data_IF_554730731391
#
_entry.id   IF_554730731391
#
_cell.length_a   1.000
_cell.length_b   1.000
_cell.length_c   1.000
_cell.angle_alpha   90.00
_cell.angle_beta   90.00
_cell.angle_gamma   90.00
#
_symmetry.space_group_name_H-M   'P 1'
#
loop_
_entity.id
_entity.type
_entity.pdbx_description
1 polymer ?
#
# COMPACT_ATOMS: atom_id res chain seq x y z
N UNK A 1 -8.57 -2.92 -7.36
CA UNK A 1 -8.58 -3.25 -6.15
C UNK A 1 -9.25 -2.19 -5.26
N UNK A 2 -9.80 -3.08 -3.90
CA UNK A 2 -10.42 -2.48 -3.08
C UNK A 2 -8.88 -1.52 -1.41
N UNK A 3 -9.38 -0.97 -0.89
CA UNK A 3 -8.54 -0.01 -0.06
C UNK A 3 -9.63 1.00 1.23
N UNK A 4 -9.16 1.06 1.99
CA UNK A 4 -9.57 1.54 2.95
C UNK A 4 -9.53 1.01 4.71
N UNK A 5 -10.33 1.87 5.35
CA UNK A 5 -10.24 1.17 6.52
C UNK A 5 -11.13 0.44 6.67
N UNK A 6 -10.21 -0.64 6.83
CA UNK A 6 -11.69 -2.34 7.01
C UNK A 6 -11.39 -3.04 7.89
N UNK A 7 -12.42 -3.19 9.05
CA UNK A 7 -12.02 -3.82 10.26
C UNK A 7 -11.85 -5.40 10.30
N UNK A 8 -12.63 -6.19 9.27
CA UNK A 8 -12.30 -7.26 9.17
C UNK A 8 -11.32 -8.04 8.31
N UNK A 9 -10.52 -6.99 7.88
CA UNK A 9 -9.33 -6.96 7.34
C UNK A 9 -8.09 -6.12 7.69
N UNK A 10 -6.81 -7.02 7.15
CA UNK A 10 -5.18 -6.26 7.68
C UNK A 10 -5.31 -4.99 7.10
N UNK A 11 -4.93 -3.66 7.43
CA UNK A 11 -4.69 -2.65 6.98
C UNK A 11 -4.32 -2.44 5.44
N UNK A 12 -4.80 -1.85 4.61
CA UNK A 12 -3.67 -2.31 3.25
C UNK A 12 -3.45 -0.84 3.03
N UNK A 13 -3.62 -0.09 4.00
CA UNK A 13 -3.25 1.51 4.07
C UNK A 13 -3.28 2.14 2.88
N UNK A 14 -5.12 2.33 2.32
CA UNK A 14 -5.22 2.96 1.16
C UNK A 14 -4.74 2.75 -0.08
N UNK A 15 -4.09 1.97 -0.38
CA UNK A 15 -3.79 1.17 -1.40
C UNK A 15 -2.20 1.52 -1.57
N UNK A 16 -1.57 1.88 -0.49
CA UNK A 16 -0.20 2.49 -0.36
C UNK A 16 0.92 1.00 -0.18
N UNK A 17 0.06 -0.23 -0.19
CA UNK A 17 1.00 -1.47 0.01
C UNK A 17 0.17 -2.50 -1.26
N UNK A 18 1.13 -2.96 -1.53
CA UNK A 18 1.05 -3.48 -2.92
C UNK A 18 0.91 -5.13 -2.79
N UNK A 19 0.42 -5.38 -1.60
CA UNK A 19 -0.10 -6.85 -1.14
C UNK A 19 -1.70 -6.77 -2.03
N UNK A 20 -1.21 -6.91 -3.36
CA UNK A 20 -2.73 -6.82 -4.20
C UNK A 20 -3.95 -7.49 -4.18
N UNK A 21 -3.22 -9.03 -3.98
CA UNK A 21 -4.07 -10.17 -4.11
C UNK A 21 -5.65 -10.44 -3.01
N UNK A 22 -4.89 -9.81 -2.03
CA UNK A 22 -6.11 -9.60 -1.22
C UNK A 22 -7.67 -9.00 -1.39
N UNK A 23 -7.56 -8.04 -2.02
CA UNK A 23 -7.71 -6.92 -1.97
C UNK A 23 -8.65 -6.70 -3.59
N UNK A 24 -7.99 -7.48 -4.57
CA UNK A 24 -7.93 -7.51 -6.14
C UNK A 24 -9.79 -8.02 -6.12
N UNK A 25 -10.01 -7.37 -6.89
CA UNK A 25 -11.58 -8.17 -7.18
C UNK A 25 -11.77 -8.43 -8.65
N UNK A 26 -12.01 -9.59 -8.82
CA UNK A 26 -12.26 -11.55 -9.32
C UNK A 26 -12.69 -10.56 -10.61
N UNK A 27 -12.53 -11.24 -11.97
CA UNK A 27 -13.03 -11.06 -13.20
C UNK A 27 -14.51 -11.50 -13.33
N UNK A 28 -15.48 -11.15 -13.53
CA UNK A 28 -16.84 -11.48 -14.01
C UNK A 28 -17.23 -12.03 -15.37
N UNK A 29 -17.00 -13.59 -14.84
CA UNK A 29 -16.46 -14.41 -16.00
C UNK A 29 -17.57 -14.61 -16.98
N UNK A 30 -17.66 -13.71 -18.64
CA UNK A 30 -18.64 -13.80 -19.72
C UNK A 30 -18.86 -12.30 -19.83
N UNK A 31 -18.65 -11.52 -18.89
CA UNK A 31 -18.87 -10.19 -18.89
C UNK A 31 -17.49 -9.06 -19.12
N UNK A 32 -17.42 -8.68 -20.49
CA UNK A 32 -16.28 -7.63 -20.31
C UNK A 32 -15.84 -6.47 -19.30
N UNK A 33 -14.83 -6.11 -19.16
CA UNK A 33 -14.01 -5.10 -18.32
C UNK A 33 -14.91 -4.79 -17.12
N UNK A 34 -15.78 -6.19 -16.37
CA UNK A 34 -16.54 -6.50 -15.29
C UNK A 34 -15.82 -6.75 -14.03
N UNK A 35 -15.62 -6.62 -12.75
CA UNK A 35 -14.77 -7.53 -11.74
C UNK A 35 -16.20 -7.22 -10.27
N UNK A 36 -15.61 -8.24 -9.54
CA UNK A 36 -16.69 -8.04 -8.31
C UNK A 36 -15.23 -8.53 -7.50
N UNK A 37 -15.80 -8.29 -5.93
CA UNK A 37 -15.62 -8.67 -4.95
C UNK A 37 -16.61 -9.16 -3.99
N UNK A 38 -16.70 -10.13 -3.33
CA UNK A 38 -17.82 -10.60 -2.20
C UNK A 38 -16.69 -10.82 -0.89
N UNK A 39 -17.15 -9.60 0.26
CA UNK A 39 -16.91 -9.01 0.99
C UNK A 39 -17.46 -9.01 2.23
N UNK A 40 -16.88 -9.51 3.84
CA UNK A 40 -17.53 -8.49 4.69
C UNK A 40 -17.33 -7.00 4.86
N UNK A 41 -18.10 -6.51 5.34
CA UNK A 41 -17.93 -4.87 5.71
C UNK A 41 -18.67 -4.37 6.91
N UNK A 42 -17.77 -3.73 7.95
CA UNK A 42 -18.28 -3.53 9.26
C UNK A 42 -19.00 -1.98 8.85
N UNK A 43 -20.20 -1.69 9.82
CA UNK A 43 -20.65 -0.23 9.88
C UNK A 43 -19.96 0.71 10.08
N UNK A 44 -19.80 1.68 9.15
CA UNK A 44 -18.37 2.52 9.27
C UNK A 44 -17.11 2.49 8.94
N UNK A 45 -16.87 1.45 8.48
CA UNK A 45 -15.88 1.49 7.78
C UNK A 45 -15.58 1.83 6.22
N UNK A 46 -14.92 2.75 6.01
CA UNK A 46 -14.65 3.51 5.08
C UNK A 46 -13.40 2.80 3.64
N UNK A 47 -13.85 3.25 2.69
CA UNK A 47 -13.08 2.75 1.23
C UNK A 47 -13.24 3.02 -0.09
N UNK A 48 -12.67 3.12 -0.94
CA UNK A 48 -12.61 3.30 -2.03
C UNK A 48 -12.20 1.87 -3.13
N UNK A 49 -12.74 1.35 -4.00
CA UNK A 49 -11.98 0.88 -5.14
C UNK A 49 -11.32 1.47 -6.51
N UNK A 50 -9.95 1.24 -6.67
CA UNK A 50 -9.54 1.66 -7.81
C UNK A 50 -8.67 0.73 -8.89
N UNK A 51 -8.46 1.31 -10.01
CA UNK A 51 -7.91 0.40 -10.83
C UNK A 51 -6.44 0.71 -10.11
N UNK A 52 -5.66 -0.64 -10.50
CA UNK A 52 -4.07 -0.73 -10.01
C UNK A 52 -2.84 -0.84 -11.02
N UNK A 53 -1.74 -0.37 -10.57
CA UNK A 53 -0.50 -0.21 -11.79
C UNK A 53 -0.19 -1.58 -12.30
N UNK A 54 1.25 -1.70 -12.94
CA UNK A 54 1.37 -2.73 -13.47
C UNK A 54 2.17 -3.53 -11.89
N UNK A 55 2.38 -2.75 -11.12
CA UNK A 55 3.33 -3.11 -9.75
C UNK A 55 1.93 -3.35 -8.41
N UNK A 56 0.84 -3.11 -8.91
CA UNK A 56 -0.25 -3.35 -7.99
C UNK A 56 -0.37 -2.27 -6.96
N UNK A 57 0.15 -1.21 -7.15
CA UNK A 57 -0.31 0.12 -6.58
C UNK A 57 -1.37 0.77 -6.88
N UNK A 58 -2.29 1.48 -5.85
CA UNK A 58 -3.38 1.99 -6.47
C UNK A 58 -3.23 3.36 -7.25
N UNK A 59 -4.03 3.43 -8.77
CA UNK A 59 -3.61 4.47 -9.49
C UNK A 59 -5.29 5.76 -8.71
N UNK A 60 -4.07 6.65 -8.07
CA UNK A 60 -4.54 8.00 -7.83
C UNK A 60 -5.77 8.76 -8.76
N UNK A 61 -5.58 8.44 -10.76
CA UNK A 61 -6.10 9.06 -11.41
C UNK A 61 -7.62 8.38 -11.65
N UNK A 62 -7.47 6.83 -11.09
CA UNK A 62 -8.32 6.19 -11.99
C UNK A 62 -9.02 5.10 -10.49
N UNK A 63 -9.53 6.00 -9.69
CA UNK A 63 -10.10 5.65 -8.40
C UNK A 63 -11.77 5.82 -8.35
N UNK A 64 -12.64 4.89 -7.82
CA UNK A 64 -13.86 4.75 -7.70
C UNK A 64 -14.15 4.91 -6.48
N UNK A 65 -14.97 6.23 -5.88
CA UNK A 65 -15.26 6.64 -4.45
C UNK A 65 -17.19 6.79 -4.58
N UNK A 66 -17.90 7.62 -4.15
CA UNK A 66 -18.70 7.72 -3.65
C UNK A 66 -19.53 8.13 -5.32
N UNK A 67 -19.09 8.98 -5.78
CA UNK A 67 -19.68 9.55 -7.07
C UNK A 67 -19.69 8.66 -8.06
N UNK A 68 -18.81 7.43 -8.20
CA UNK A 68 -18.88 6.27 -9.07
C UNK A 68 -20.10 5.43 -8.73
N UNK A 69 -20.78 5.54 -7.20
CA UNK A 69 -22.02 4.97 -6.81
C UNK A 69 -23.07 4.58 -7.90
N UNK A 70 -24.04 3.99 -8.68
CA UNK A 70 -25.21 4.02 -8.86
C UNK A 70 -26.08 4.26 -8.28
N UNK A 71 -26.72 5.64 -8.78
CA UNK A 71 -27.75 5.67 -7.85
C UNK A 71 -29.21 5.18 -7.22
N UNK A 72 -29.26 4.91 -6.26
CA UNK A 72 -30.27 3.62 -5.94
C UNK A 72 -30.14 3.43 -4.33
N UNK A 73 -30.75 2.90 -3.34
CA UNK A 73 -30.77 1.97 -2.03
C UNK A 73 -29.13 1.73 -1.96
N UNK A 74 -28.63 2.41 -1.79
CA UNK A 74 -27.00 2.43 -1.69
C UNK A 74 -27.07 1.89 0.23
N UNK A 75 -26.24 0.87 0.14
CA UNK A 75 -25.51 0.54 1.14
C UNK A 75 -24.32 1.10 2.25
N UNK A 76 -23.95 2.33 1.26
CA UNK A 76 -23.08 3.27 1.41
C UNK A 76 -23.67 4.71 1.79
N UNK A 77 -23.07 5.01 2.57
CA UNK A 77 -23.31 6.81 2.10
C UNK A 77 -21.74 7.19 2.25
N UNK A 78 -22.03 8.86 1.82
CA UNK A 78 -20.44 9.65 1.78
C UNK A 78 -19.85 9.60 2.92
N UNK A 79 -18.64 9.41 3.06
CA UNK A 79 -17.40 9.04 3.97
C UNK A 79 -16.79 10.07 4.01
N UNK A 80 -15.61 10.39 4.50
CA UNK A 80 -14.76 11.60 4.73
C UNK A 80 -13.87 11.27 3.58
N UNK A 81 -12.78 12.58 3.14
CA UNK A 81 -12.13 12.66 1.88
C UNK A 81 -10.96 12.80 2.01
N UNK A 82 -10.26 12.18 1.27
CA UNK A 82 -8.93 12.10 0.67
C UNK A 82 -8.73 12.25 -0.55
N UNK A 83 -8.77 13.81 -1.03
CA UNK A 83 -9.09 13.96 -2.47
C UNK A 83 -10.17 14.31 -3.12
N UNK A 84 -10.38 14.56 -4.47
CA UNK A 84 -11.40 15.11 -4.99
C UNK A 84 -12.97 13.99 -5.17
N UNK A 85 -13.15 12.71 -4.28
CA UNK A 85 -14.26 12.01 -4.34
C UNK A 85 -14.10 11.39 -3.20
N UNK A 86 -15.27 11.42 -2.55
CA UNK A 86 -15.79 11.30 -1.36
C UNK A 86 -15.79 9.62 -1.05
N UNK A 87 -15.40 9.47 0.21
CA UNK A 87 -15.39 7.66 0.46
C UNK A 87 -16.39 6.44 0.37
N UNK A 88 -16.90 5.68 0.44
CA UNK A 88 -17.89 5.09 0.49
C UNK A 88 -17.42 4.47 1.98
N UNK A 89 -18.49 5.16 2.59
CA UNK A 89 -18.83 4.61 4.06
C UNK A 89 -20.18 3.77 3.91
N UNK A 90 -19.58 2.53 5.00
CA UNK A 90 -20.78 1.63 5.32
C UNK A 90 -21.67 1.32 6.29
N UNK A 91 -23.13 1.61 5.95
CA UNK A 91 -24.29 1.93 6.41
C UNK A 91 -25.00 1.19 7.76
N UNK A 92 -24.24 -0.60 7.25
CA UNK A 92 -24.36 -1.70 8.10
C UNK A 92 -23.84 -2.77 7.83
N UNK A 93 -23.62 -3.32 8.92
CA UNK A 93 -22.66 -4.38 9.06
C UNK A 93 -23.05 -5.67 8.15
N UNK A 94 -22.35 -6.50 7.19
CA UNK A 94 -22.70 -7.31 6.59
C UNK A 94 -21.78 -8.41 5.76
N UNK A 95 -22.08 -9.11 4.95
CA UNK A 95 -21.58 -9.58 3.73
C UNK A 95 -22.29 -8.79 2.50
N UNK A 96 -21.01 -8.64 1.54
CA UNK A 96 -21.17 -7.27 0.48
C UNK A 96 -20.95 -8.22 -0.70
N UNK A 97 -21.64 -8.11 -1.77
CA UNK A 97 -21.25 -7.99 -3.36
C UNK A 97 -20.75 -6.32 -4.11
N UNK A 98 -19.33 -6.44 -3.87
CA UNK A 98 -19.07 -4.95 -5.13
C UNK A 98 -19.47 -5.38 -6.72
N UNK A 99 -19.14 -4.38 -7.50
CA UNK A 99 -19.29 -5.00 -8.96
C UNK A 99 -18.62 -3.68 -9.41
N UNK A 100 -17.51 -3.72 -10.20
CA UNK A 100 -17.19 -2.52 -10.56
C UNK A 100 -17.19 -2.69 -12.40
N UNK A 101 -17.47 -2.35 -13.00
CA UNK A 101 -17.51 -2.00 -14.16
C UNK A 101 -16.10 -0.98 -14.40
N UNK A 102 -15.38 -0.91 -15.69
CA UNK A 102 -14.67 -0.19 -16.51
C UNK A 102 -14.98 -0.25 -17.84
N UNK A 103 -15.13 1.05 -18.59
CA UNK A 103 -15.02 1.20 -19.72
C UNK A 103 -13.87 1.00 -20.35
N UNK A 104 -14.28 0.21 -21.53
CA UNK A 104 -13.58 -0.36 -22.42
C UNK A 104 -12.21 0.99 -23.15
N UNK A 105 -12.84 2.19 -23.38
CA UNK A 105 -11.98 3.03 -23.28
C UNK A 105 -11.32 4.27 -22.97
N UNK A 106 -11.84 4.24 -21.17
CA UNK A 106 -11.44 4.90 -20.39
C UNK A 106 -11.14 4.04 -19.59
N UNK A 107 -10.07 3.95 -18.55
CA UNK A 107 -10.30 3.38 -17.24
C UNK A 107 -10.39 3.97 -16.10
N UNK A 108 -10.40 5.60 -16.20
CA UNK A 108 -10.84 6.45 -15.25
C UNK A 108 -12.40 6.38 -15.22
N UNK A 109 -13.21 5.84 -16.67
CA UNK A 109 -14.56 6.33 -16.34
C UNK A 109 -14.97 4.67 -15.73
N UNK A 110 -15.83 4.65 -14.92
CA UNK A 110 -16.62 3.52 -14.06
C UNK A 110 -17.60 3.87 -13.30
N UNK A 111 -18.22 2.86 -12.73
CA UNK A 111 -19.65 2.39 -12.50
C UNK A 111 -19.52 1.63 -11.06
N UNK A 112 -19.86 1.85 -10.00
CA UNK A 112 -19.84 0.84 -9.17
C UNK A 112 -21.07 0.37 -8.27
N UNK A 113 -21.34 -0.71 -8.35
CA UNK A 113 -22.78 -0.90 -8.02
C UNK A 113 -22.13 -2.25 -6.43
N UNK A 114 -23.02 -1.99 -5.35
CA UNK A 114 -23.29 -2.81 -4.21
C UNK A 114 -24.26 -3.43 -3.84
N UNK A 115 -24.42 -4.39 -3.37
CA UNK A 115 -25.35 -5.28 -3.02
C UNK A 115 -25.37 -6.19 -1.50
N UNK A 116 -26.00 -5.91 -0.60
CA UNK A 116 -25.66 -6.58 0.95
C UNK A 116 -26.21 -8.00 0.60
N UNK A 117 -25.88 -9.56 0.80
CA UNK A 117 -25.95 -10.37 0.69
C UNK A 117 -26.63 -11.13 1.77
N UNK A 118 -26.37 -9.96 3.09
CA UNK A 118 -26.36 -11.10 4.11
C UNK A 118 -25.94 -10.54 5.48
N UNK A 119 -25.59 -11.56 6.60
CA UNK A 119 -24.74 -11.23 7.63
C UNK A 119 -23.38 -11.40 7.25
N UNK A 120 -22.34 -11.04 8.01
CA UNK A 120 -21.34 -11.35 7.89
C UNK A 120 -21.15 -12.93 7.57
N UNK A 121 -19.95 -13.58 6.50
CA UNK A 121 -20.19 -15.03 6.40
C UNK A 121 -18.89 -15.28 6.79
N UNK A 122 -18.27 -16.41 7.24
CA UNK A 122 -17.33 -16.87 7.97
C UNK A 122 -15.88 -17.06 7.16
N UNK A 123 -16.10 -17.18 5.62
CA UNK A 123 -15.66 -17.52 4.67
C UNK A 123 -15.64 -16.07 3.77
N UNK A 124 -16.06 -15.29 3.98
CA UNK A 124 -15.98 -14.19 2.97
C UNK A 124 -14.44 -13.29 3.05
N UNK A 125 -14.14 -14.61 2.71
CA UNK A 125 -12.51 -13.96 1.77
C UNK A 125 -11.79 -14.68 0.39
N UNK A 126 -11.79 -13.85 -0.58
CA UNK A 126 -11.65 -14.64 -1.61
C UNK A 126 -10.42 -13.53 -2.16
N UNK A 127 -8.94 -14.37 -1.85
CA UNK A 127 -7.74 -13.86 -2.90
C UNK A 127 -7.14 -15.27 -3.06
N UNK A 128 -6.60 -15.01 -3.99
CA UNK A 128 -5.30 -15.78 -5.05
C UNK A 128 -4.34 -15.68 -3.95
N UNK A 129 -3.62 -17.23 -4.12
CA UNK A 129 -2.94 -17.27 -2.63
C UNK A 129 -1.49 -17.85 -3.22
N UNK A 130 -1.17 -17.15 -4.62
CA UNK A 130 0.32 -17.33 -4.96
C UNK A 130 1.52 -16.35 -3.88
N UNK A 131 2.46 -17.15 -3.22
CA UNK A 131 2.96 -16.11 -2.36
C UNK A 131 4.19 -15.63 -2.86
N UNK A 132 4.15 -16.50 -4.00
CA UNK A 132 6.26 -15.71 -4.73
C UNK A 132 5.79 -14.44 -5.73
N UNK A 133 5.06 -13.04 -5.23
CA UNK A 133 4.87 -11.83 -5.96
C UNK A 133 4.64 -11.09 -5.01
N UNK A 134 5.25 -11.05 -3.51
CA UNK A 134 4.55 -9.91 -3.20
C UNK A 134 5.41 -8.66 -2.69
N UNK A 135 6.37 -8.83 -3.19
CA UNK A 135 7.29 -7.81 -3.10
C UNK A 135 8.07 -7.48 -1.67
N UNK A 136 9.01 -6.37 -1.33
CA UNK A 136 9.04 -6.11 -0.09
C UNK A 136 9.37 -4.74 -0.19
N UNK A 137 9.35 -4.13 1.24
CA UNK A 137 10.42 -2.62 1.09
C UNK A 137 11.66 -2.51 2.20
N UNK A 138 12.48 -2.13 1.25
CA UNK A 138 14.04 -1.66 1.23
C UNK A 138 14.88 -0.67 1.66
N UNK A 139 15.58 -0.38 2.82
CA UNK A 139 16.17 0.67 2.61
C UNK A 139 17.19 0.87 1.53
N UNK A 140 16.92 1.74 0.74
CA UNK A 140 18.23 2.05 -0.07
C UNK A 140 18.78 3.33 -0.03
N UNK A 141 19.83 3.55 -1.14
CA UNK A 141 20.75 4.81 -1.30
C UNK A 141 22.12 4.22 -1.41
N UNK A 142 22.53 5.23 -0.99
CA UNK A 142 24.31 4.79 -0.54
C UNK A 142 24.93 3.89 0.47
N UNK A 143 23.71 3.39 1.21
CA UNK A 143 24.14 2.26 2.18
C UNK A 143 24.00 0.92 1.41
N UNK A 144 24.28 -0.53 2.25
CA UNK A 144 23.74 -1.70 1.73
C UNK A 144 24.69 -1.73 0.36
N UNK A 145 24.37 -2.22 -0.25
CA UNK A 145 25.14 -2.39 -2.08
C UNK A 145 25.64 -1.12 -2.64
N UNK A 146 24.81 0.26 -2.25
CA UNK A 146 25.38 1.52 -2.76
C UNK A 146 24.31 2.11 -4.04
N UNK A 147 23.55 1.26 -4.39
CA UNK A 147 22.21 1.68 -5.50
C UNK A 147 21.20 2.47 -4.71
N UNK A 148 20.25 2.76 -5.67
CA UNK A 148 18.70 3.01 -5.32
C UNK A 148 17.91 2.53 -6.23
N UNK A 149 17.53 2.09 -7.26
CA UNK A 149 16.55 1.46 -7.97
C UNK A 149 16.57 -0.19 -7.87
N UNK A 150 17.88 -0.47 -8.00
CA UNK A 150 18.20 -1.80 -8.52
C UNK A 150 18.11 -3.27 -6.77
N UNK A 151 18.36 -2.00 -5.62
CA UNK A 151 18.52 -2.25 -4.29
C UNK A 151 17.44 -2.73 -4.18
N UNK A 152 15.92 -2.56 -4.22
CA UNK A 152 14.86 -3.46 -3.82
C UNK A 152 14.40 -4.87 -4.20
N UNK A 153 15.19 -5.68 -3.78
CA UNK A 153 15.84 -6.84 -4.55
C UNK A 153 15.97 -8.05 -3.32
N UNK A 154 15.90 -9.01 -3.38
CA UNK A 154 16.66 -9.85 -2.55
C UNK A 154 17.75 -10.39 -2.01
N UNK A 155 18.91 -9.46 -3.09
CA UNK A 155 19.96 -9.63 -3.10
C UNK A 155 20.55 -8.26 -1.78
N UNK A 156 19.45 -7.35 -1.32
CA UNK A 156 19.83 -6.45 -0.15
C UNK A 156 18.65 -6.78 0.66
N UNK A 157 18.82 -8.17 1.09
CA UNK A 157 18.16 -8.65 2.39
C UNK A 157 18.03 -7.88 3.59
N UNK A 158 19.38 -7.56 3.54
CA UNK A 158 20.12 -7.19 5.14
C UNK A 158 19.68 -5.67 5.00
N UNK A 159 18.92 -5.25 4.23
CA UNK A 159 18.48 -3.93 4.86
C UNK A 159 16.92 -4.24 3.95
N UNK A 160 16.19 -4.86 4.31
CA UNK A 160 14.67 -5.24 4.28
C UNK A 160 14.21 -5.09 5.64
N UNK A 161 12.58 -4.30 5.57
CA UNK A 161 11.93 -4.07 6.38
C UNK A 161 10.90 -4.50 6.50
N UNK A 162 10.72 -4.93 7.81
CA UNK A 162 10.21 -5.87 8.29
C UNK A 162 8.76 -5.58 9.13
N UNK A 163 7.19 -5.69 9.00
CA UNK A 163 5.95 -5.32 9.18
C UNK A 163 6.41 -5.69 10.93
N UNK A 164 5.69 -4.47 11.83
CA UNK A 164 5.63 -4.91 13.30
C UNK A 164 4.58 -3.68 13.80
N UNK A 165 3.49 -4.08 14.32
CA UNK A 165 2.53 -3.53 15.07
C UNK A 165 2.28 -2.29 14.20
N UNK A 166 1.77 -2.42 12.94
CA UNK A 166 1.52 -1.42 12.26
C UNK A 166 2.12 -0.53 11.30
N UNK A 167 3.83 -0.85 11.55
CA UNK A 167 4.75 -0.27 10.46
C UNK A 167 5.97 -0.80 10.31
N UNK A 168 6.51 -0.44 9.11
CA UNK A 168 7.49 -0.79 8.76
C UNK A 168 8.56 -0.53 9.13
N UNK A 169 9.70 -1.10 9.58
CA UNK A 169 11.03 -1.10 10.55
C UNK A 169 12.24 -2.24 10.03
N UNK A 170 13.12 -1.45 10.35
CA UNK A 170 14.58 -2.36 10.19
C UNK A 170 15.11 -1.07 11.12
N UNK A 171 16.18 -2.09 11.82
CA UNK A 171 17.63 -1.88 12.38
C UNK A 171 18.82 -1.95 11.85
N UNK A 172 19.19 -0.70 11.68
CA UNK A 172 20.54 -0.58 10.86
C UNK A 172 21.38 0.22 11.40
N UNK A 173 23.17 -0.76 11.03
CA UNK A 173 23.85 0.22 11.43
C UNK A 173 25.03 0.43 10.50
N UNK A 174 25.01 1.97 10.01
CA UNK A 174 25.37 3.36 8.80
C UNK A 174 26.91 3.10 9.45
N UNK A 175 27.86 2.65 8.28
CA UNK A 175 29.20 2.97 8.27
C UNK A 175 29.98 4.22 7.65
N UNK A 176 30.91 4.44 7.73
CA UNK A 176 31.51 5.95 7.19
C UNK A 176 31.85 5.34 5.90
N UNK A 177 31.89 4.12 5.10
CA UNK A 177 31.73 3.60 4.08
C UNK A 177 30.84 4.00 3.04
N UNK A 178 29.65 4.01 3.76
CA UNK A 178 28.32 4.48 3.02
C UNK A 178 28.08 6.13 2.66
N UNK A 179 29.06 6.45 2.92
CA UNK A 179 28.54 8.35 3.25
C UNK A 179 29.46 8.58 1.15
N UNK A 180 28.52 9.68 1.46
CA UNK A 180 28.71 9.98 -0.27
C UNK A 180 29.08 11.37 -0.31
N UNK A 181 29.67 11.99 -1.21
CA UNK A 181 30.43 13.37 -1.22
C UNK A 181 29.35 14.47 -1.30
N UNK A 182 28.57 14.07 -2.36
CA UNK A 182 27.49 15.05 -2.69
C UNK A 182 25.98 15.17 -1.48
N UNK A 183 25.89 14.09 -0.84
CA UNK A 183 25.48 14.51 0.26
C UNK A 183 26.25 14.71 1.21
N UNK A 184 27.34 15.84 1.44
CA UNK A 184 28.31 16.22 2.64
C UNK A 184 28.62 15.29 3.70
N UNK A 185 28.99 14.00 2.97
CA UNK A 185 29.58 13.30 4.11
C UNK A 185 28.54 12.14 4.47
N UNK A 186 27.54 12.30 4.92
CA UNK A 186 26.39 11.58 4.69
C UNK A 186 25.95 10.78 4.44
N UNK A 187 25.42 9.08 5.14
CA UNK A 187 24.44 8.22 4.47
C UNK A 187 23.58 8.97 3.71
N UNK A 188 23.25 8.97 2.63
CA UNK A 188 21.87 9.19 1.69
C UNK A 188 20.90 8.08 1.55
N UNK A 189 19.67 8.02 2.16
CA UNK A 189 19.06 6.98 1.73
C UNK A 189 17.48 6.79 1.56
N UNK A 190 16.31 6.51 1.10
CA UNK A 190 14.87 6.22 1.49
C UNK A 190 14.57 4.70 0.94
N UNK A 191 13.65 4.38 2.02
CA UNK A 191 12.36 3.20 1.34
C UNK A 191 12.07 3.32 0.60
N UNK A 192 12.52 2.69 -0.14
CA UNK A 192 11.97 1.60 -1.70
C UNK A 192 11.17 0.64 -1.61
N UNK A 193 10.13 0.76 -2.02
CA UNK A 193 9.21 -0.87 -2.84
C UNK A 193 9.70 -1.41 -3.90
N UNK A 194 10.15 -3.05 -3.60
CA UNK A 194 10.50 -3.57 -4.72
C UNK A 194 9.71 -4.59 -4.95
N UNK A 195 9.28 -5.31 -6.21
CA UNK A 195 9.03 -5.83 -6.57
C UNK A 195 9.77 -6.73 -7.87
N UNK A 196 10.05 -8.00 -7.92
CA UNK A 196 10.73 -8.78 -9.35
C UNK A 196 12.28 -7.94 -9.31
N UNK A 197 12.77 -7.43 -8.68
CA UNK A 197 14.15 -6.78 -8.86
C UNK A 197 14.14 -5.25 -9.71
N UNK A 198 13.06 -4.63 -9.10
CA UNK A 198 12.80 -3.42 -9.38
C UNK A 198 12.16 -2.76 -8.61
N UNK A 199 12.32 -1.42 -8.39
CA UNK A 199 11.47 -0.64 -7.74
C UNK A 199 10.54 0.12 -8.32
N UNK A 200 9.11 -0.06 -7.89
CA UNK A 200 7.57 0.52 -8.30
C UNK A 200 8.23 2.15 -8.63
N UNK A 201 7.40 2.58 -9.40
CA UNK A 201 7.65 4.09 -9.78
C UNK A 201 7.03 5.10 -8.98
N UNK A 202 6.02 4.26 -7.62
CA UNK A 202 5.29 5.14 -6.72
C UNK A 202 5.56 4.33 -5.70
N UNK A 203 7.23 3.38 -5.54
CA UNK A 203 7.12 3.49 -4.46
C UNK A 203 8.53 3.58 -3.42
N UNK A 204 8.44 5.02 -3.48
CA UNK A 204 9.37 5.56 -2.95
C UNK A 204 8.62 6.50 -2.02
N UNK A 205 10.05 6.35 -0.65
CA UNK A 205 9.38 6.64 0.65
C UNK A 205 10.56 7.51 1.15
N UNK A 206 10.49 8.73 1.70
CA UNK A 206 11.54 9.55 2.25
C UNK A 206 11.05 10.08 3.84
N UNK A 207 11.87 10.97 3.67
CA UNK A 207 11.22 12.56 5.09
C UNK A 207 10.13 12.73 5.28
N UNK A 208 9.87 13.57 5.76
CA UNK A 208 8.62 14.36 5.60
C UNK A 208 8.22 15.76 4.57
N UNK A 209 9.24 15.61 3.31
CA UNK A 209 9.00 16.62 2.33
C UNK A 209 9.41 15.42 1.05
N UNK A 210 9.30 14.34 1.52
CA UNK A 210 9.45 13.09 0.45
C UNK A 210 11.02 13.29 0.09
N UNK A 211 11.78 13.63 0.76
CA UNK A 211 13.48 13.72 0.38
C UNK A 211 14.50 12.40 0.80
N UNK A 212 15.31 12.31 0.65
CA UNK A 212 16.21 11.14 1.05
C UNK A 212 16.54 12.04 2.64
N UNK A 213 16.46 10.86 3.62
CA UNK A 213 17.17 10.88 4.46
C UNK A 213 18.91 11.01 4.50
N UNK A 214 19.13 12.09 5.15
CA UNK A 214 20.52 12.50 5.46
C UNK A 214 20.96 12.11 7.16
N UNK A 215 21.54 10.88 6.93
CA UNK A 215 22.59 10.48 8.00
C UNK A 215 23.44 10.20 8.58
N UNK A 216 24.25 10.05 9.99
CA UNK A 216 25.65 10.25 10.11
C UNK A 216 25.63 9.12 10.07
N UNK A 217 27.45 8.05 10.17
CA UNK A 217 27.03 6.70 10.55
C UNK A 217 26.57 6.55 12.09
N UNK A 218 26.10 5.37 12.48
CA UNK A 218 25.52 5.08 13.58
C UNK A 218 24.56 3.96 13.32
N UNK A 219 23.59 3.81 14.56
CA UNK A 219 22.90 2.75 15.25
C UNK A 219 21.80 3.26 14.44
N UNK A 220 20.72 3.08 14.31
CA UNK A 220 19.56 3.59 13.50
C UNK A 220 18.06 2.71 13.97
N UNK A 221 17.00 2.68 14.38
CA UNK A 221 16.21 2.03 13.88
C UNK A 221 15.26 2.85 12.72
N UNK A 222 15.24 2.41 11.59
CA UNK A 222 14.19 2.92 10.50
C UNK A 222 13.19 2.37 10.64
N UNK A 223 11.80 3.51 10.92
CA UNK A 223 10.46 3.40 10.63
C UNK A 223 10.18 3.85 9.44
N UNK A 224 9.05 2.78 8.52
CA UNK A 224 7.97 3.40 7.46
C UNK A 224 6.31 3.47 7.61
N UNK A 225 5.92 4.57 8.13
CA UNK A 225 4.30 4.42 8.36
C UNK A 225 3.75 4.73 6.96
N UNK A 226 3.17 3.57 6.51
CA UNK A 226 2.58 3.89 5.52
C UNK A 226 1.25 4.98 5.43
N UNK A 227 0.50 4.96 6.23
CA UNK A 227 -0.86 5.85 6.80
C UNK A 227 -0.24 6.96 6.10
N UNK A 228 1.25 7.47 6.35
CA UNK A 228 1.71 8.76 5.57
C UNK A 228 2.46 9.12 4.99
N UNK A 229 2.98 7.59 4.59
CA UNK A 229 4.48 7.66 3.78
C UNK A 229 5.80 8.21 4.34
N UNK A 230 5.89 8.53 5.14
CA UNK A 230 6.94 9.21 6.02
C UNK A 230 7.36 7.65 6.55
N UNK A 231 8.83 8.41 6.50
CA UNK A 231 10.34 7.40 7.19
C UNK A 231 10.97 8.61 7.89
N UNK A 232 11.27 7.68 9.31
CA UNK A 232 11.62 8.12 10.33
C UNK A 232 13.01 7.00 10.56
N UNK A 233 14.21 7.91 11.10
CA UNK A 233 15.12 7.05 11.16
C UNK A 233 15.50 7.95 12.98
N UNK A 234 15.53 7.20 13.92
CA UNK A 234 15.84 7.41 15.46
C UNK A 234 17.18 6.42 15.41
N UNK A 235 18.25 7.32 16.23
CA UNK A 235 19.43 6.68 17.15
C UNK A 235 18.99 5.84 17.53
N UNK A 236 19.54 4.59 18.09
CA UNK A 236 19.44 3.80 19.09
C UNK A 236 21.06 3.61 19.48
N UNK A 237 20.68 3.51 21.38
CA UNK A 237 22.09 3.34 21.08
C UNK A 237 22.61 2.48 21.39
N UNK A 238 24.44 2.23 21.32
CA UNK A 238 25.43 1.31 20.97
C UNK A 238 25.11 0.51 22.06
N UNK A 239 24.88 -0.60 21.46
CA UNK A 239 25.28 -1.15 23.39
C UNK A 239 26.72 -1.69 22.51
N UNK A 240 26.98 -0.88 23.94
CA UNK A 240 28.56 -0.66 24.48
C UNK A 240 29.24 -1.89 24.72
N UNK A 241 30.11 -2.88 24.02
CA UNK A 241 30.41 -3.89 24.28
C UNK A 241 30.98 -3.67 25.72
N UNK A 242 30.57 -5.35 26.44
CA UNK A 242 30.75 -5.43 28.36
C UNK A 242 32.09 -6.74 27.61
#
# INVERSE_FOLDING_TARGET
>A
MLAGSLRFYEDNFWGRTPFPDRYRLLTDQGRFNRFFLELNLAEGDEFKVAVITEEGFWDNGATAGFSALKRGKSCFSAGETLGFDANLRVKSTGFYRLTLQVDASDPTCFSLSARRLGEPAEEAFSPDKSEGNQGAFYLVGSCGNGRWAEDASEENRGYRLHYEKGKYILNVCFKESETVPWAKGLVACKVAFGKNGRVAPNGWFGDREGKNLLLRPGNYRISLDLQTGLVRAEPTENEEEK
#
